data_IF_708526556324
#
_entry.id   IF_708526556324
#
_cell.length_a   1.000
_cell.length_b   1.000
_cell.length_c   1.000
_cell.angle_alpha   90.00
_cell.angle_beta   90.00
_cell.angle_gamma   90.00
#
_symmetry.space_group_name_H-M   'P 1'
#
loop_
_entity.id
_entity.type
_entity.pdbx_description
1 polymer ?
#
# COMPACT_ATOMS: atom_id res chain seq x y z
N UNK A 1 -4.83 -22.38 -31.93
CA UNK A 1 -7.03 -21.89 -32.65
C UNK A 1 -7.79 -22.48 -32.53
N UNK A 2 -8.54 -22.07 -31.19
CA UNK A 2 -9.97 -22.15 -31.18
C UNK A 2 -10.03 -21.21 -30.33
N UNK A 3 -10.27 -20.00 -30.43
CA UNK A 3 -11.04 -19.43 -29.42
C UNK A 3 -12.97 -19.50 -29.39
N UNK A 4 -13.53 -20.06 -28.31
CA UNK A 4 -14.24 -20.54 -28.82
C UNK A 4 -15.12 -18.83 -27.61
N UNK A 5 -15.91 -17.63 -28.77
CA UNK A 5 -16.14 -16.61 -28.16
C UNK A 5 -17.35 -17.20 -27.07
N UNK A 6 -16.97 -15.90 -25.83
CA UNK A 6 -17.76 -15.64 -24.72
C UNK A 6 -19.23 -16.02 -25.15
N UNK A 7 -20.24 -15.59 -26.06
CA UNK A 7 -21.39 -15.83 -26.06
C UNK A 7 -21.69 -17.71 -26.31
N UNK A 8 -20.88 -18.55 -26.58
CA UNK A 8 -20.98 -19.78 -27.11
C UNK A 8 -21.11 -20.42 -25.29
N UNK A 9 -19.97 -19.94 -24.34
CA UNK A 9 -20.27 -21.09 -22.88
C UNK A 9 -21.65 -20.23 -22.22
N UNK A 10 -22.09 -18.81 -22.66
CA UNK A 10 -23.07 -18.16 -22.13
C UNK A 10 -24.85 -19.28 -22.75
N UNK A 11 -24.85 -19.64 -23.18
CA UNK A 11 -25.88 -20.63 -23.95
C UNK A 11 -25.39 -21.81 -23.88
N UNK A 12 -24.56 -22.42 -23.45
CA UNK A 12 -24.50 -24.05 -22.58
C UNK A 12 -24.95 -23.56 -21.12
N UNK A 13 -24.78 -22.62 -20.45
CA UNK A 13 -25.04 -22.16 -19.14
C UNK A 13 -26.45 -21.82 -19.10
N UNK A 14 -27.41 -21.69 -20.11
CA UNK A 14 -28.47 -21.55 -20.02
C UNK A 14 -29.61 -23.04 -20.20
N UNK A 15 -29.12 -24.10 -20.92
CA UNK A 15 -29.71 -25.43 -21.08
C UNK A 15 -29.34 -26.39 -19.60
N UNK A 16 -30.89 -26.04 -19.29
CA UNK A 16 -31.07 -27.02 -17.83
C UNK A 16 -30.40 -28.21 -18.01
N UNK A 17 -29.11 -28.41 -17.04
CA UNK A 17 -28.64 -29.67 -16.88
C UNK A 17 -29.57 -30.63 -16.27
N UNK A 18 -29.75 -31.78 -16.85
CA UNK A 18 -30.37 -32.84 -16.55
C UNK A 18 -29.44 -33.60 -15.71
N UNK A 19 -29.75 -33.90 -14.49
CA UNK A 19 -28.28 -34.35 -13.54
C UNK A 19 -27.23 -34.39 -13.38
N UNK A 20 -27.53 -33.05 -12.32
CA UNK A 20 -26.16 -32.80 -12.35
C UNK A 20 -24.95 -33.71 -11.23
N UNK A 21 -23.82 -34.03 -12.04
CA UNK A 21 -23.04 -35.00 -10.86
C UNK A 21 -22.49 -34.02 -9.62
N UNK A 22 -22.23 -34.42 -8.83
CA UNK A 22 -22.08 -34.09 -7.39
C UNK A 22 -20.89 -33.31 -7.92
N UNK A 23 -19.89 -33.33 -8.25
CA UNK A 23 -18.79 -32.45 -8.61
C UNK A 23 -18.92 -31.23 -9.55
N UNK A 24 -20.05 -31.18 -10.76
CA UNK A 24 -20.81 -30.48 -11.10
C UNK A 24 -21.19 -28.84 -9.98
N UNK A 25 -22.01 -29.12 -8.88
CA UNK A 25 -22.29 -28.74 -7.45
C UNK A 25 -21.43 -28.00 -6.77
N UNK A 26 -20.10 -28.71 -6.45
CA UNK A 26 -18.83 -28.70 -5.67
C UNK A 26 -18.24 -27.39 -6.88
N UNK A 27 -17.97 -27.70 -7.54
CA UNK A 27 -17.20 -26.53 -9.01
C UNK A 27 -18.18 -25.24 -8.54
N UNK A 28 -19.69 -24.92 -8.84
CA UNK A 28 -20.46 -24.52 -8.60
C UNK A 28 -20.60 -23.80 -7.48
N UNK A 29 -20.43 -24.19 -6.50
CA UNK A 29 -20.44 -23.53 -5.02
C UNK A 29 -18.78 -23.35 -4.92
N UNK A 30 -17.52 -23.81 -5.47
CA UNK A 30 -16.51 -23.24 -5.36
C UNK A 30 -16.85 -21.93 -5.81
N UNK A 31 -16.86 -21.52 -7.17
CA UNK A 31 -17.22 -20.50 -8.31
C UNK A 31 -17.84 -19.55 -7.64
N UNK A 32 -19.10 -19.75 -7.18
CA UNK A 32 -19.87 -18.78 -6.32
C UNK A 32 -19.22 -18.47 -5.02
N UNK A 33 -18.91 -19.00 -4.29
CA UNK A 33 -18.33 -18.50 -3.12
C UNK A 33 -16.29 -17.38 -3.65
N UNK A 34 -15.87 -18.01 -4.66
CA UNK A 34 -14.59 -17.19 -5.22
C UNK A 34 -15.06 -15.82 -5.92
N UNK A 35 -16.08 -15.97 -6.46
CA UNK A 35 -16.82 -14.42 -6.72
C UNK A 35 -17.48 -13.53 -5.64
N UNK A 36 -18.22 -14.36 -5.08
CA UNK A 36 -18.59 -13.84 -3.16
C UNK A 36 -17.31 -13.18 -2.64
N UNK A 37 -16.25 -13.65 -2.67
CA UNK A 37 -14.93 -13.54 -2.25
C UNK A 37 -13.77 -12.23 -2.91
N UNK A 38 -14.15 -12.43 -4.13
CA UNK A 38 -13.67 -11.41 -5.06
C UNK A 38 -14.48 -10.25 -4.77
N UNK A 39 -16.12 -10.03 -4.75
CA UNK A 39 -17.15 -9.09 -5.10
C UNK A 39 -16.89 -8.44 -3.65
N UNK A 40 -16.72 -9.05 -2.49
CA UNK A 40 -16.19 -8.12 -1.02
C UNK A 40 -14.89 -7.08 -0.79
N UNK A 41 -14.19 -8.36 -1.90
CA UNK A 41 -12.69 -7.42 -1.69
C UNK A 41 -12.86 -6.55 -3.06
N UNK A 42 -13.65 -6.15 -4.14
CA UNK A 42 -13.71 -5.17 -5.33
C UNK A 42 -14.43 -3.34 -4.28
N UNK A 43 -15.37 -3.99 -3.35
CA UNK A 43 -16.06 -2.50 -3.01
C UNK A 43 -14.73 -1.81 -1.62
N UNK A 44 -14.43 -2.80 -0.81
CA UNK A 44 -13.21 -2.01 0.07
C UNK A 44 -11.99 -1.55 -0.52
N UNK A 45 -11.50 -2.50 -1.40
CA UNK A 45 -10.23 -1.60 -2.25
C UNK A 45 -9.54 -0.33 -2.82
N UNK A 46 -10.86 -0.12 -3.49
CA UNK A 46 -10.84 1.62 -3.41
C UNK A 46 -10.52 2.52 -2.60
N UNK A 47 -11.20 2.74 -1.46
CA UNK A 47 -11.11 3.02 -0.09
C UNK A 47 -10.07 3.10 0.76
N UNK A 48 -9.87 1.36 0.08
CA UNK A 48 -8.47 1.47 1.54
C UNK A 48 -7.10 1.67 0.80
N UNK A 49 -7.08 1.60 -0.63
CA UNK A 49 -6.01 2.46 -1.34
C UNK A 49 -5.74 3.97 -1.34
N UNK A 50 -7.17 4.73 -1.40
CA UNK A 50 -7.41 6.22 -1.21
C UNK A 50 -6.81 6.13 0.37
N UNK A 51 -7.31 5.89 1.67
CA UNK A 51 -6.50 5.42 3.05
C UNK A 51 -4.74 5.80 2.62
N UNK A 52 -4.48 4.42 1.75
CA UNK A 52 -2.88 4.36 1.91
C UNK A 52 -2.30 5.39 1.74
N UNK A 53 -2.59 6.30 0.63
CA UNK A 53 -2.42 7.11 0.00
C UNK A 53 -2.13 8.54 1.13
N UNK A 54 -3.57 8.37 1.20
CA UNK A 54 -3.79 10.21 2.63
C UNK A 54 -3.05 9.67 3.35
N UNK A 55 -2.62 8.51 4.19
CA UNK A 55 -1.63 8.63 5.04
C UNK A 55 -0.21 8.82 5.22
N UNK A 56 0.22 8.47 3.50
CA UNK A 56 1.59 8.82 3.12
C UNK A 56 1.86 10.26 3.04
N UNK A 57 0.65 10.26 2.58
CA UNK A 57 0.80 12.13 2.17
C UNK A 57 0.37 13.42 3.53
N UNK A 58 -0.47 12.70 4.14
CA UNK A 58 -0.32 13.59 5.56
C UNK A 58 1.40 13.62 6.32
N UNK A 59 1.73 12.49 6.14
CA UNK A 59 2.86 12.24 7.18
C UNK A 59 4.14 13.22 6.49
N UNK A 60 3.96 13.31 4.91
CA UNK A 60 4.66 14.29 3.85
C UNK A 60 4.61 15.69 4.80
N UNK A 61 3.06 16.05 4.73
CA UNK A 61 3.06 17.62 5.15
C UNK A 61 3.46 17.67 6.29
N UNK A 62 3.10 16.76 7.04
CA UNK A 62 3.41 17.17 8.53
C UNK A 62 4.91 17.37 8.89
N UNK A 63 5.38 16.74 7.95
CA UNK A 63 7.48 16.91 8.09
C UNK A 63 7.32 17.78 7.42
N UNK A 64 7.17 18.38 6.49
CA UNK A 64 7.32 19.71 5.56
C UNK A 64 7.25 20.64 6.83
N UNK A 65 5.77 20.80 7.32
CA UNK A 65 5.56 21.60 8.16
C UNK A 65 6.37 21.97 9.60
N UNK A 66 6.56 20.73 10.46
CA UNK A 66 7.52 20.60 10.97
C UNK A 66 8.80 21.19 10.60
N UNK A 67 9.74 20.96 9.82
CA UNK A 67 11.20 20.68 9.32
C UNK A 67 11.09 22.41 9.15
N UNK A 68 9.88 22.93 8.52
CA UNK A 68 10.23 23.91 7.66
C UNK A 68 10.65 25.58 9.23
N UNK A 69 9.92 24.68 10.57
CA UNK A 69 9.59 25.26 11.72
C UNK A 69 11.27 25.44 12.67
N UNK A 70 12.24 24.46 12.17
CA UNK A 70 13.50 24.53 13.08
C UNK A 70 14.24 25.24 12.28
N UNK A 71 15.19 26.04 13.77
CA UNK A 71 15.97 27.36 13.44
C UNK A 71 17.65 26.65 12.70
N UNK A 72 18.14 27.51 12.20
CA UNK A 72 19.10 27.21 11.24
C UNK A 72 19.70 26.16 10.30
N UNK A 73 18.18 25.57 9.70
CA UNK A 73 18.51 24.56 8.38
C UNK A 73 18.38 24.60 7.06
N UNK A 74 18.86 24.63 6.59
CA UNK A 74 18.71 24.98 5.02
C UNK A 74 17.31 23.87 4.39
N UNK A 75 16.53 24.97 3.67
CA UNK A 75 15.57 24.61 3.03
C UNK A 75 15.21 22.66 2.54
N UNK A 76 14.50 22.38 2.69
CA UNK A 76 14.31 20.50 2.28
C UNK A 76 13.86 20.68 1.02
N UNK A 77 14.98 19.30 0.45
CA UNK A 77 15.06 19.27 -0.93
C UNK A 77 13.33 18.88 -1.72
N UNK A 78 12.79 19.46 -2.57
CA UNK A 78 12.02 19.25 -2.75
C UNK A 78 11.60 17.67 -3.04
N UNK A 79 10.11 17.42 -2.78
CA UNK A 79 10.20 16.38 -2.58
C UNK A 79 10.40 15.32 -1.58
N UNK A 80 11.59 15.67 -0.97
CA UNK A 80 12.43 14.69 0.16
C UNK A 80 11.57 14.03 0.67
N UNK A 81 10.74 14.34 1.65
CA UNK A 81 9.38 13.82 2.28
C UNK A 81 8.64 13.05 1.87
N UNK A 82 8.70 12.82 0.18
CA UNK A 82 8.08 11.91 -0.45
C UNK A 82 8.98 10.59 -0.51
N UNK A 83 10.13 10.65 -0.16
CA UNK A 83 10.94 9.74 0.09
C UNK A 83 11.43 9.51 1.05
N UNK A 84 10.92 7.95 1.67
CA UNK A 84 11.13 7.82 3.10
C UNK A 84 12.67 7.76 3.65
N UNK A 85 13.42 7.36 3.10
CA UNK A 85 14.82 7.03 3.17
C UNK A 85 15.39 8.40 3.48
N UNK A 86 15.09 9.22 2.22
CA UNK A 86 15.72 10.59 2.51
C UNK A 86 14.84 11.64 3.45
N UNK A 87 13.47 11.28 3.65
CA UNK A 87 13.08 12.18 5.08
C UNK A 87 13.52 11.80 5.95
N UNK A 88 13.83 10.28 6.01
CA UNK A 88 14.88 9.88 7.53
C UNK A 88 15.89 10.38 7.72
N UNK A 89 17.08 10.45 6.48
CA UNK A 89 18.17 11.27 6.72
C UNK A 89 18.46 12.54 7.17
N UNK A 90 17.26 13.55 6.28
CA UNK A 90 16.79 14.59 6.62
C UNK A 90 16.74 14.99 7.74
N UNK A 91 15.70 14.41 9.15
CA UNK A 91 15.68 14.26 10.35
C UNK A 91 16.49 14.10 11.07
N UNK A 92 17.43 12.93 10.67
CA UNK A 92 18.70 12.36 11.74
C UNK A 92 19.75 13.80 11.48
N UNK A 93 20.07 14.49 10.32
CA UNK A 93 20.93 15.32 10.08
C UNK A 93 20.02 16.55 11.43
N UNK A 94 18.69 16.71 10.84
CA UNK A 94 18.31 18.06 12.03
C UNK A 94 18.46 17.45 13.42
N UNK A 95 17.89 16.66 13.67
CA UNK A 95 17.23 16.63 15.56
C UNK A 95 18.49 14.93 15.92
N UNK A 96 19.39 14.67 15.01
CA UNK A 96 20.08 13.61 15.24
C UNK A 96 19.13 12.20 15.30
N UNK A 97 18.17 11.62 14.98
CA UNK A 97 17.40 10.84 14.94
C UNK A 97 16.39 10.73 13.84
N UNK A 98 16.31 9.52 13.30
CA UNK A 98 15.53 9.45 11.82
C UNK A 98 14.49 8.12 12.13
N UNK A 99 13.69 8.33 11.02
CA UNK A 99 12.61 7.44 10.85
C UNK A 99 12.89 5.72 11.41
N UNK A 100 14.59 5.28 10.87
CA UNK A 100 15.11 4.03 11.02
C UNK A 100 15.46 3.70 12.80
N UNK A 101 15.78 4.85 13.57
CA UNK A 101 15.67 4.88 15.18
C UNK A 101 14.61 4.29 15.73
N UNK A 102 13.51 5.09 15.39
CA UNK A 102 12.19 5.27 16.29
C UNK A 102 11.49 4.12 15.71
N UNK A 103 11.71 3.12 14.26
CA UNK A 103 10.55 2.26 13.73
C UNK A 103 11.71 0.73 14.03
N UNK A 104 12.98 0.79 14.03
CA UNK A 104 13.54 -0.17 13.82
C UNK A 104 13.35 -1.05 12.88
N UNK A 105 12.62 -2.79 13.06
CA UNK A 105 12.53 -3.63 11.93
C UNK A 105 11.30 -2.86 11.13
N UNK A 106 10.65 -2.32 11.92
CA UNK A 106 8.98 -1.84 11.11
C UNK A 106 9.00 -0.81 9.91
N UNK A 107 10.10 -0.23 9.56
CA UNK A 107 10.81 1.25 8.71
C UNK A 107 10.70 0.08 7.35
N UNK A 108 11.54 -1.14 7.59
CA UNK A 108 11.02 -2.03 6.49
C UNK A 108 10.01 -2.45 5.45
N UNK A 109 8.77 -2.28 6.51
CA UNK A 109 7.23 -2.43 6.87
C UNK A 109 6.94 -1.14 5.43
N UNK A 110 7.07 -0.07 6.25
CA UNK A 110 6.93 1.51 6.15
C UNK A 110 7.43 1.99 4.27
N UNK A 111 8.57 1.21 3.99
CA UNK A 111 9.26 1.58 2.61
C UNK A 111 8.53 0.76 1.82
N UNK A 112 7.96 -0.71 1.99
CA UNK A 112 6.98 -1.59 0.76
C UNK A 112 5.82 -0.48 1.35
N UNK A 113 5.10 0.17 2.05
CA UNK A 113 3.83 0.60 1.57
C UNK A 113 3.78 2.13 1.03
N UNK A 114 5.28 2.41 1.19
CA UNK A 114 5.49 3.69 0.57
C UNK A 114 5.62 3.32 -1.00
N UNK A 115 6.11 1.81 -2.04
CA UNK A 115 6.46 1.68 -2.80
C UNK A 115 5.22 1.24 -3.54
N UNK A 116 3.99 0.75 -2.78
CA UNK A 116 2.90 0.29 -3.16
C UNK A 116 1.89 1.35 -3.11
N UNK A 117 2.07 2.61 -2.29
CA UNK A 117 1.85 3.90 -2.92
C UNK A 117 2.00 4.55 -4.58
N UNK A 118 3.28 4.17 -5.01
CA UNK A 118 3.76 4.23 -6.19
C UNK A 118 3.08 3.45 -6.90
N UNK A 119 3.04 2.11 -6.86
CA UNK A 119 2.15 1.43 -7.81
C UNK A 119 0.68 1.71 -7.64
N UNK A 120 0.15 1.98 -6.66
CA UNK A 120 -1.54 2.73 -6.96
C UNK A 120 -1.44 3.27 -7.50
N UNK A 121 -0.86 4.51 -7.56
CA UNK A 121 -0.76 5.59 -8.47
C UNK A 121 -0.72 6.10 -9.88
N UNK A 122 0.69 4.67 -10.29
CA UNK A 122 1.36 4.51 -11.50
C UNK A 122 0.68 3.85 -12.57
N UNK A 123 0.62 2.98 -11.87
CA UNK A 123 0.95 1.17 -12.55
C UNK A 123 -0.52 0.63 -12.23
N UNK A 124 -1.87 1.03 -11.45
CA UNK A 124 -3.04 0.61 -11.68
C UNK A 124 -2.92 -0.06 -10.41
N UNK A 125 -1.37 -0.53 -9.74
CA UNK A 125 -1.33 -1.23 -8.63
C UNK A 125 -0.62 -3.04 -9.33
N UNK A 126 -0.24 -2.78 -10.34
CA UNK A 126 0.32 -3.83 -10.83
C UNK A 126 2.02 -3.60 -10.75
N UNK A 127 2.10 -5.17 -10.16
CA UNK A 127 3.68 -4.85 -9.98
C UNK A 127 4.82 -5.16 -11.03
N UNK A 128 6.15 -4.20 -11.10
CA UNK A 128 6.56 -4.71 -12.11
C UNK A 128 7.71 -4.92 -11.42
N UNK A 129 8.99 -5.20 -12.33
CA UNK A 129 10.56 -5.20 -12.02
C UNK A 129 10.88 -4.27 -10.90
N UNK A 130 10.78 -3.00 -11.02
CA UNK A 130 11.07 -2.31 -10.74
C UNK A 130 10.77 -1.86 -9.06
N UNK A 131 9.20 -2.20 -8.81
CA UNK A 131 9.02 -2.62 -8.03
C UNK A 131 9.71 -3.50 -7.00
N UNK A 132 9.74 -4.82 -7.37
CA UNK A 132 10.23 -6.15 -6.81
C UNK A 132 11.81 -5.72 -6.41
N UNK A 133 12.77 -4.58 -7.18
CA UNK A 133 14.06 -4.82 -6.62
C UNK A 133 14.02 -3.18 -6.26
N UNK A 134 13.26 -2.36 -5.69
CA UNK A 134 13.02 -1.16 -4.80
C UNK A 134 12.72 -1.35 -3.24
N UNK A 135 11.88 -2.44 -3.43
CA UNK A 135 10.85 -2.97 -2.04
C UNK A 135 11.16 -3.92 -1.25
N UNK A 136 11.51 -5.02 -2.31
CA UNK A 136 12.21 -6.71 -1.67
C UNK A 136 11.57 -7.10 -1.81
N UNK A 137 10.02 -7.16 -1.98
CA UNK A 137 8.62 -7.46 -1.17
C UNK A 137 8.39 -8.63 -1.88
N UNK A 138 8.78 -9.60 -1.17
CA UNK A 138 8.12 -11.22 -1.67
C UNK A 138 7.01 -12.07 -1.99
N UNK A 139 6.18 -11.03 -1.10
CA UNK A 139 4.40 -11.48 -1.51
C UNK A 139 3.61 -11.18 -2.47
N UNK A 140 4.50 -11.01 -3.55
CA UNK A 140 3.67 -10.35 -4.96
C UNK A 140 4.90 -10.86 -5.93
N UNK A 141 3.98 -10.86 -6.76
CA UNK A 141 5.23 -11.42 -8.36
C UNK A 141 5.07 -10.33 -9.37
N UNK A 142 5.72 -10.67 -10.21
CA UNK A 142 5.68 -9.24 -11.65
C UNK A 142 3.85 -9.39 -12.36
N UNK A 143 3.65 -8.63 -12.42
CA UNK A 143 2.62 -8.79 -13.16
C UNK A 143 0.61 -8.76 -12.46
N UNK A 144 1.43 -9.37 -11.13
CA UNK A 144 0.22 -9.47 -10.36
C UNK A 144 0.03 -8.04 -9.68
N UNK A 145 -1.73 -7.49 -9.38
CA UNK A 145 -2.09 -6.84 -8.87
C UNK A 145 -1.76 -7.05 -7.27
N UNK A 146 -1.47 -5.56 -6.68
CA UNK A 146 -1.81 -5.28 -5.18
C UNK A 146 -2.70 -5.53 -4.36
N UNK A 147 -3.17 -5.85 -3.97
CA UNK A 147 -4.27 -6.07 -2.46
C UNK A 147 -4.06 -4.94 -1.47
N UNK A 148 -4.78 -3.81 -1.19
CA UNK A 148 -4.59 -3.23 -0.48
C UNK A 148 -5.40 -3.86 1.15
N UNK A 149 -5.36 -4.64 2.03
CA UNK A 149 -6.14 -5.48 3.08
C UNK A 149 -6.22 -3.62 4.53
N UNK A 150 -7.24 -4.05 5.31
CA UNK A 150 -7.57 -3.48 6.29
C UNK A 150 -6.43 -3.31 7.17
N UNK A 151 -5.68 -4.48 7.44
CA UNK A 151 -4.73 -5.53 8.25
C UNK A 151 -3.33 -3.88 8.59
N UNK A 152 -3.18 -3.92 6.45
CA UNK A 152 -1.96 -3.32 6.11
C UNK A 152 -2.50 -1.32 6.48
N UNK A 153 -3.47 -1.34 5.95
CA UNK A 153 -3.63 0.25 6.70
C UNK A 153 -3.62 0.35 8.35
N UNK A 154 -4.17 -0.62 9.33
CA UNK A 154 -3.92 -0.44 9.79
C UNK A 154 -2.64 -0.30 10.53
N UNK A 155 -1.91 -1.24 10.49
CA UNK A 155 -0.33 -1.03 10.20
C UNK A 155 0.56 0.04 9.76
N UNK A 156 0.26 0.19 8.60
CA UNK A 156 0.73 1.82 8.17
C UNK A 156 0.58 2.81 9.05
N UNK A 157 -1.25 3.37 9.52
CA UNK A 157 -0.82 3.95 10.29
C UNK A 157 -1.01 4.23 11.97
N UNK A 158 -0.57 3.08 12.17
CA UNK A 158 0.44 2.97 13.53
C UNK A 158 1.79 3.39 13.46
N UNK A 159 2.43 2.88 12.49
CA UNK A 159 3.98 3.43 12.12
C UNK A 159 4.28 4.70 11.97
N UNK A 160 2.98 5.41 10.94
CA UNK A 160 2.79 6.90 10.82
C UNK A 160 2.79 7.78 12.27
N UNK A 161 1.99 7.06 12.97
CA UNK A 161 1.49 7.89 14.49
C UNK A 161 2.75 7.61 15.03
N UNK A 162 3.38 6.73 15.28
CA UNK A 162 4.31 6.63 15.84
C UNK A 162 5.85 7.74 15.54
N UNK A 163 5.82 7.42 14.20
CA UNK A 163 7.10 8.73 13.47
C UNK A 163 6.58 10.12 13.78
N UNK A 164 4.57 10.55 13.84
CA UNK A 164 4.33 11.71 13.95
C UNK A 164 4.49 12.04 15.06
N UNK A 165 4.28 10.89 16.32
CA UNK A 165 4.58 11.26 17.90
C UNK A 165 6.08 11.85 18.29
N UNK A 166 7.21 10.93 17.64
CA UNK A 166 8.48 11.25 17.80
C UNK A 166 8.73 12.78 17.15
N UNK A 167 8.48 12.69 16.02
CA UNK A 167 8.94 14.55 15.18
C UNK A 167 7.80 15.30 16.45
N UNK A 168 7.12 15.24 17.02
CA UNK A 168 6.54 16.32 17.26
C UNK A 168 7.45 16.40 19.25
N UNK A 169 7.63 15.45 19.43
CA UNK A 169 8.65 15.43 20.64
C UNK A 169 9.46 16.05 20.85
N UNK A 170 10.08 15.93 19.48
CA UNK A 170 12.04 16.33 19.04
C UNK A 170 11.84 17.77 18.68
N UNK A 171 10.99 17.97 17.91
CA UNK A 171 10.90 19.54 17.41
C UNK A 171 10.48 20.52 18.64
N UNK A 172 9.20 20.24 19.80
CA UNK A 172 8.75 20.26 21.02
C UNK A 172 10.22 20.54 22.10
N UNK A 173 11.14 19.87 22.10
CA UNK A 173 12.15 19.97 22.79
C UNK A 173 13.71 21.01 22.43
N UNK A 174 13.48 21.52 21.05
CA UNK A 174 14.28 22.34 19.99
C UNK A 174 13.68 24.03 20.57
N UNK A 175 12.70 24.12 20.62
CA UNK A 175 11.69 25.08 20.92
C UNK A 175 12.36 25.56 22.68
N UNK A 176 12.69 24.58 23.30
CA UNK A 176 13.19 25.23 24.79
C UNK A 176 14.60 25.49 25.23
#
# INVERSE_FOLDING_TARGET
MVTAPLSECLTLLSKKPERSSKTLRKCVYFWKKRIRKMRRQTFADPLLRVVLWSLSGGLQRLSEELYSQLPNLQPAPLNAFQRLTESSKLWRTAIGEGYEYWLGADFDSLKIYYQQRHLLAHHEGIVDQRYIKRSGDKTYHVGQRIVVTPAIVKHMRDLISNVANQLRKSCSVQSS
#
